data_IF_528097700164
#
_entry.id   IF_528097700164
#
_cell.length_a   1.000
_cell.length_b   1.000
_cell.length_c   1.000
_cell.angle_alpha   90.00
_cell.angle_beta   90.00
_cell.angle_gamma   90.00
#
_symmetry.space_group_name_H-M   'P 1'
#
loop_
_entity.id
_entity.type
_entity.pdbx_description
1 polymer ?
#
# COMPACT_ATOMS: atom_id res chain seq x y z
N UNK A 1 3.90 25.37 4.60
CA UNK A 1 3.98 24.79 3.25
C UNK A 1 3.23 23.68 2.99
N UNK A 2 3.18 23.11 1.93
CA UNK A 2 2.32 22.39 2.09
C UNK A 2 2.71 20.67 1.82
N UNK A 3 3.10 20.22 2.58
CA UNK A 3 3.49 19.56 2.90
C UNK A 3 2.66 17.67 2.59
N UNK A 4 1.22 17.52 2.38
CA UNK A 4 0.17 16.93 2.86
C UNK A 4 -0.44 16.39 1.11
N UNK A 5 -0.76 15.15 0.38
CA UNK A 5 -1.71 15.17 -0.74
C UNK A 5 -3.26 14.69 -0.16
N UNK A 6 -4.19 15.52 -0.87
CA UNK A 6 -5.43 15.03 -0.77
C UNK A 6 -5.20 14.10 -1.17
N UNK A 7 -6.36 12.83 -1.20
CA UNK A 7 -6.62 11.56 -1.98
C UNK A 7 -6.76 11.92 -3.09
N UNK A 8 -7.56 13.05 -3.88
CA UNK A 8 -7.67 13.54 -5.10
C UNK A 8 -6.37 13.55 -5.85
N UNK A 9 -5.37 14.20 -5.15
CA UNK A 9 -4.13 14.53 -5.55
C UNK A 9 -3.61 13.65 -6.42
N UNK A 10 -3.53 12.32 -4.91
CA UNK A 10 -2.57 11.24 -5.62
C UNK A 10 -2.96 10.40 -6.64
N UNK A 11 -4.52 10.21 -6.88
CA UNK A 11 -5.73 9.90 -7.66
C UNK A 11 -5.16 10.75 -9.14
N UNK A 12 -4.78 11.88 -8.96
CA UNK A 12 -4.97 12.26 -10.41
C UNK A 12 -3.02 12.24 -10.46
N UNK A 13 -2.71 12.52 -9.76
CA UNK A 13 -1.22 12.46 -10.65
C UNK A 13 -0.29 10.90 -10.46
N UNK A 14 -1.00 10.29 -10.32
CA UNK A 14 -0.62 8.70 -10.81
C UNK A 14 -1.51 7.94 -11.97
N UNK A 15 -2.68 8.39 -11.67
CA UNK A 15 -3.73 7.79 -12.68
C UNK A 15 -4.54 6.83 -12.44
N UNK A 16 -4.46 6.75 -10.69
CA UNK A 16 -4.92 5.70 -10.14
C UNK A 16 -6.69 6.04 -9.56
N UNK A 17 -7.72 4.73 -9.55
CA UNK A 17 -9.11 4.79 -8.90
C UNK A 17 -8.96 5.50 -7.05
N UNK A 18 -9.96 5.74 -6.27
CA UNK A 18 -9.78 5.79 -5.24
C UNK A 18 -9.54 4.82 -4.63
N UNK A 19 -10.48 3.68 -4.95
CA UNK A 19 -10.09 2.48 -4.82
C UNK A 19 -8.66 2.14 -4.55
N UNK A 20 -8.12 2.36 -5.89
CA UNK A 20 -6.71 1.47 -6.19
C UNK A 20 -5.25 1.90 -5.35
N UNK A 21 -5.58 3.74 -4.63
CA UNK A 21 -5.08 4.41 -4.38
C UNK A 21 -4.91 4.25 -2.67
N UNK A 22 -6.15 4.62 -2.06
CA UNK A 22 -6.25 2.98 -1.12
C UNK A 22 -5.51 2.31 -0.51
N UNK A 23 -5.79 1.21 -1.69
CA UNK A 23 -5.16 0.26 -1.38
C UNK A 23 -3.73 0.11 -0.99
N UNK A 24 -3.07 0.78 -2.11
CA UNK A 24 -1.59 0.66 -1.87
C UNK A 24 -0.95 2.15 -0.45
N UNK A 25 -1.46 3.06 -0.11
CA UNK A 25 -1.55 3.87 1.61
C UNK A 25 -1.95 2.61 2.46
N UNK A 26 -2.89 1.94 2.28
CA UNK A 26 -2.93 0.60 3.18
C UNK A 26 -1.75 -0.40 3.23
N UNK A 27 -1.66 -0.98 2.31
CA UNK A 27 -0.70 -1.78 1.91
C UNK A 27 0.94 -1.37 2.70
N UNK A 28 1.09 -0.04 2.30
CA UNK A 28 2.69 0.58 2.94
C UNK A 28 2.85 1.30 4.34
N UNK A 29 1.05 1.11 5.39
CA UNK A 29 0.84 1.68 6.51
C UNK A 29 1.24 3.08 6.17
N UNK A 30 0.60 4.24 5.24
CA UNK A 30 1.00 5.09 5.07
C UNK A 30 -0.25 6.08 5.36
N UNK A 31 -0.55 6.45 6.94
CA UNK A 31 -1.39 7.14 7.67
C UNK A 31 -1.89 8.30 7.37
N UNK A 32 -3.21 9.12 7.05
CA UNK A 32 -3.02 10.38 7.21
C UNK A 32 -2.22 10.69 8.43
N UNK A 33 -1.53 12.05 8.18
CA UNK A 33 -1.08 12.60 9.24
C UNK A 33 -1.76 13.86 9.84
N UNK A 34 -2.37 14.77 8.96
CA UNK A 34 -3.33 15.77 9.23
C UNK A 34 -4.40 15.65 8.29
N UNK A 35 -5.37 16.95 8.83
CA UNK A 35 -6.27 17.56 8.36
C UNK A 35 -5.78 18.64 7.72
N UNK A 36 -6.33 18.86 6.59
CA UNK A 36 -6.14 19.89 5.51
C UNK A 36 -7.60 20.61 4.68
N UNK A 37 -7.50 22.43 5.14
CA UNK A 37 -8.71 22.68 4.79
C UNK A 37 -8.73 22.76 3.45
N UNK A 38 -9.85 22.32 2.58
CA UNK A 38 -10.08 22.55 1.34
C UNK A 38 -11.42 22.97 0.93
N UNK A 39 -11.76 24.25 -0.22
CA UNK A 39 -12.82 25.05 -0.23
C UNK A 39 -13.86 24.19 -1.40
N UNK A 40 -14.74 24.00 -1.60
CA UNK A 40 -15.68 23.34 -2.49
C UNK A 40 -17.12 24.74 -2.62
N UNK A 41 -17.26 25.12 -3.48
CA UNK A 41 -18.49 25.77 -3.50
C UNK A 41 -18.77 26.84 -2.65
N UNK A 42 -17.32 27.46 -2.35
CA UNK A 42 -17.50 28.50 -1.31
C UNK A 42 -17.70 28.00 -0.13
N UNK A 43 -17.36 26.73 0.23
CA UNK A 43 -17.47 26.07 1.30
C UNK A 43 -16.29 25.28 1.95
N UNK A 44 -15.35 25.56 2.88
CA UNK A 44 -14.35 24.95 3.47
C UNK A 44 -14.72 23.46 4.23
N UNK A 45 -13.66 22.80 3.97
CA UNK A 45 -13.57 21.20 4.78
C UNK A 45 -12.34 20.69 5.04
N UNK A 46 -12.64 20.20 6.13
CA UNK A 46 -11.40 19.41 6.45
C UNK A 46 -11.38 18.34 5.99
N UNK A 47 -10.07 18.02 5.34
CA UNK A 47 -10.20 16.48 4.43
C UNK A 47 -8.99 15.77 4.87
N UNK A 48 -9.12 14.32 5.01
CA UNK A 48 -7.53 14.15 5.34
C UNK A 48 -6.50 14.27 4.08
N UNK A 49 -5.30 14.11 5.06
CA UNK A 49 -3.98 14.84 4.06
C UNK A 49 -2.76 13.66 3.98
N UNK A 50 -2.16 12.86 3.45
CA UNK A 50 -1.37 11.98 3.49
C UNK A 50 0.34 12.82 3.10
N UNK A 51 1.62 12.31 3.53
CA UNK A 51 1.98 12.73 3.56
C UNK A 51 2.90 12.78 2.04
N UNK A 52 3.35 14.10 1.74
CA UNK A 52 3.77 13.56 0.10
C UNK A 52 5.17 12.86 0.05
N UNK A 53 6.37 13.50 1.00
CA UNK A 53 7.45 12.28 0.83
C UNK A 53 7.19 10.95 0.92
N UNK A 54 6.34 10.47 1.70
CA UNK A 54 6.18 9.01 1.51
C UNK A 54 5.54 8.62 0.46
N UNK A 55 4.31 9.65 0.35
CA UNK A 55 3.61 9.05 -1.18
C UNK A 55 4.84 8.73 -2.25
N UNK A 56 5.57 10.07 -2.48
CA UNK A 56 6.07 9.83 -3.91
C UNK A 56 7.20 9.40 -3.58
N UNK A 57 7.69 9.00 -2.64
CA UNK A 57 9.17 7.59 -2.10
C UNK A 57 7.97 6.46 -2.48
N UNK A 58 7.22 5.88 -2.46
CA UNK A 58 6.36 4.75 -2.39
C UNK A 58 5.92 4.47 -3.73
N UNK A 59 4.54 4.99 -4.49
CA UNK A 59 3.71 4.91 -5.25
C UNK A 59 4.56 4.80 -6.62
N UNK A 60 5.45 5.76 -7.25
CA UNK A 60 6.41 5.18 -8.47
C UNK A 60 6.86 3.75 -8.83
N UNK A 61 7.58 3.71 -7.54
CA UNK A 61 8.08 2.26 -7.14
C UNK A 61 6.91 1.06 -7.45
N UNK A 62 5.95 1.05 -6.50
CA UNK A 62 5.25 0.24 -6.55
C UNK A 62 4.70 -0.24 -7.56
N UNK A 63 3.82 0.69 -8.27
CA UNK A 63 3.39 1.31 -9.42
C UNK A 63 3.95 0.28 -10.98
N UNK A 64 5.41 0.86 -10.50
CA UNK A 64 6.52 0.08 -12.04
C UNK A 64 6.20 -1.53 -11.45
N UNK A 65 6.70 -1.83 -10.14
CA UNK A 65 6.68 -3.16 -9.67
C UNK A 65 4.93 -4.28 -10.40
N UNK A 66 4.43 -3.44 -9.86
CA UNK A 66 3.08 -4.04 -10.29
C UNK A 66 2.66 -3.77 -11.99
N UNK A 67 3.23 -3.16 -12.87
CA UNK A 67 3.40 -3.23 -14.19
C UNK A 67 3.92 -4.24 -14.78
N UNK A 68 5.05 -5.16 -13.80
CA UNK A 68 5.43 -6.17 -13.92
C UNK A 68 6.85 -6.15 -14.57
N UNK A 69 7.75 -4.68 -13.78
CA UNK A 69 8.50 -4.78 -13.99
C UNK A 69 9.96 -5.31 -12.87
N UNK A 70 10.84 -6.14 -13.10
CA UNK A 70 11.64 -7.34 -12.37
C UNK A 70 12.53 -6.28 -11.58
N UNK A 71 13.20 -5.46 -12.04
CA UNK A 71 14.65 -5.04 -11.44
C UNK A 71 13.72 -3.99 -10.48
N UNK A 72 13.12 -3.47 -10.02
CA UNK A 72 12.77 -2.45 -9.16
C UNK A 72 13.24 -2.73 -7.36
N UNK A 73 13.78 -1.67 -7.18
CA UNK A 73 14.17 -2.32 -5.93
C UNK A 73 13.11 -1.19 -5.20
N UNK A 74 12.11 -2.14 -4.19
CA UNK A 74 11.28 -1.62 -3.80
C UNK A 74 11.23 -1.51 -2.15
N UNK A 75 10.19 -0.43 -1.41
CA UNK A 75 10.07 -1.39 0.27
C UNK A 75 8.74 -2.60 -0.08
N UNK A 76 9.27 -3.36 1.31
CA UNK A 76 8.26 -4.12 1.41
C UNK A 76 6.75 -3.60 2.10
N UNK A 77 6.06 -3.72 1.61
CA UNK A 77 4.72 -3.64 1.54
C UNK A 77 4.47 -4.62 3.19
N UNK A 78 3.42 -3.57 4.41
CA UNK A 78 3.55 -4.17 5.63
C UNK A 78 2.38 -5.04 5.74
N UNK A 79 1.62 -4.63 4.58
CA UNK A 79 0.62 -6.26 4.30
C UNK A 79 0.15 -6.27 2.95
N UNK A 80 -0.09 -7.46 2.55
CA UNK A 80 -0.64 -7.44 1.17
C UNK A 80 -1.11 -8.66 0.47
N UNK A 81 -1.75 -9.03 0.05
CA UNK A 81 -2.49 -10.25 -0.49
C UNK A 81 -1.85 -11.37 -0.88
N UNK A 82 -1.73 -12.36 -0.69
CA UNK A 82 -1.05 -13.90 -1.06
C UNK A 82 -1.17 -14.16 -2.15
N UNK A 83 -1.47 -13.44 -3.60
CA UNK A 83 -0.90 -12.61 -4.69
C UNK A 83 0.19 -12.08 -4.49
N UNK A 84 0.68 -10.92 -3.83
CA UNK A 84 1.28 -10.21 -3.87
C UNK A 84 2.27 -10.69 -3.17
N UNK A 85 2.34 -11.37 -2.34
CA UNK A 85 3.58 -12.15 -1.61
C UNK A 85 4.14 -13.49 -2.10
N UNK A 86 3.55 -13.71 -3.07
CA UNK A 86 3.61 -15.07 -4.05
C UNK A 86 4.88 -14.40 -4.67
N UNK A 87 4.72 -13.09 -6.00
CA UNK A 87 5.37 -12.82 -6.70
C UNK A 87 6.48 -11.99 -6.23
N UNK A 88 6.33 -11.03 -5.07
CA UNK A 88 7.38 -10.99 -4.14
C UNK A 88 8.60 -12.02 -3.68
N UNK A 89 8.29 -12.88 -3.25
CA UNK A 89 9.03 -14.27 -3.13
C UNK A 89 9.04 -15.04 -4.34
N UNK A 90 8.84 -15.22 -5.37
CA UNK A 90 8.62 -15.80 -6.66
C UNK A 90 8.28 -17.43 -6.30
N UNK A 91 7.00 -17.08 -5.24
CA UNK A 91 7.10 -18.56 -5.47
C UNK A 91 4.98 -18.75 -5.58
N UNK A 92 4.30 -19.76 -5.90
CA UNK A 92 2.71 -19.44 -6.25
C UNK A 92 2.17 -18.92 -5.10
N UNK A 93 1.09 -18.47 -5.55
CA UNK A 93 0.09 -17.80 -4.91
C UNK A 93 -0.35 -18.78 -3.14
N UNK A 94 -0.74 -19.89 -3.96
CA UNK A 94 -1.19 -21.03 -2.83
C UNK A 94 0.00 -21.15 -1.94
N UNK A 95 1.08 -21.28 -2.40
CA UNK A 95 2.50 -21.73 -1.29
C UNK A 95 2.61 -20.52 -0.33
N UNK A 96 2.28 -19.45 -1.17
CA UNK A 96 2.04 -18.07 -0.54
C UNK A 96 1.30 -17.97 1.19
N UNK A 97 -0.23 -18.81 0.35
CA UNK A 97 -0.88 -18.51 1.21
C UNK A 97 -0.68 -19.23 2.62
N UNK A 98 -0.20 -20.80 2.16
CA UNK A 98 0.25 -21.64 3.15
C UNK A 98 1.25 -21.42 4.03
N UNK A 99 2.00 -20.23 3.91
CA UNK A 99 3.49 -19.84 4.64
C UNK A 99 2.87 -19.24 5.75
N UNK A 100 1.62 -17.78 5.08
CA UNK A 100 1.68 -17.35 5.68
C UNK A 100 0.53 -17.58 6.90
N UNK A 101 -0.56 -18.76 6.70
CA UNK A 101 -1.46 -19.22 7.71
C UNK A 101 -0.38 -19.84 8.40
N UNK A 102 0.81 -20.87 7.99
CA UNK A 102 1.07 -21.63 9.00
C UNK A 102 2.32 -20.77 10.13
N UNK A 103 2.28 -19.32 9.72
CA UNK A 103 3.08 -18.55 10.67
C UNK A 103 1.95 -17.39 10.93
N UNK A 104 0.63 -17.69 11.08
CA UNK A 104 -0.12 -17.22 11.73
C UNK A 104 -0.31 -16.02 11.71
N UNK A 105 -0.12 -15.34 10.55
CA UNK A 105 -0.24 -13.89 10.34
C UNK A 105 -1.68 -13.10 10.39
N UNK A 106 -1.38 -12.15 10.61
CA UNK A 106 -3.24 -11.88 10.98
C UNK A 106 -3.79 -11.82 9.46
N UNK A 107 -5.28 -12.02 9.41
CA UNK A 107 -5.64 -12.12 7.60
C UNK A 107 -6.88 -10.89 8.34
N UNK A 108 -6.61 -9.72 7.05
CA UNK A 108 -7.93 -9.06 6.97
C UNK A 108 -8.81 -8.67 5.66
N UNK A 109 -9.48 -8.01 5.58
CA UNK A 109 -10.25 -7.61 4.44
C UNK A 109 -10.36 -6.19 4.30
N UNK A 110 -9.83 -5.69 2.87
CA UNK A 110 -9.46 -4.37 2.97
C UNK A 110 -9.50 -4.27 1.14
N UNK A 111 -10.89 -2.89 1.11
CA UNK A 111 -10.33 -2.64 0.08
C UNK A 111 -10.86 -3.54 -1.34
N UNK A 112 -11.71 -4.28 -0.76
CA UNK A 112 -12.19 -5.80 -1.90
C UNK A 112 -11.06 -7.14 -1.74
N UNK A 113 -9.81 -6.73 -0.80
CA UNK A 113 -9.04 -8.20 -1.08
C UNK A 113 -9.21 -8.74 0.72
N UNK A 114 -8.38 -9.35 0.31
CA UNK A 114 -8.22 -10.50 1.43
C UNK A 114 -6.10 -9.92 1.68
N UNK A 115 -5.85 -9.57 3.15
CA UNK A 115 -4.81 -9.16 2.77
C UNK A 115 -4.08 -10.33 4.41
N UNK A 116 -2.46 -10.12 4.15
CA UNK A 116 -1.96 -10.86 6.11
C UNK A 116 -0.76 -9.47 6.07
N UNK A 117 -1.32 -9.12 7.72
CA UNK A 117 -0.47 -8.37 8.18
C UNK A 117 1.26 -8.65 8.30
N UNK A 118 2.23 -8.48 7.27
CA UNK A 118 3.60 -9.19 7.11
C UNK A 118 4.27 -8.54 8.15
N UNK A 119 5.03 -7.15 8.11
CA UNK A 119 5.45 -6.29 8.60
C UNK A 119 6.77 -6.84 8.36
N UNK A 120 7.77 -6.28 9.33
CA UNK A 120 9.76 -6.30 8.85
C UNK A 120 9.65 -7.84 9.56
N UNK A 121 9.06 -8.49 10.52
CA UNK A 121 9.13 -9.26 11.43
C UNK A 121 8.61 -10.63 10.27
N UNK A 122 7.35 -10.30 9.94
CA UNK A 122 6.99 -11.25 9.24
C UNK A 122 7.80 -11.75 7.91
N UNK A 123 8.01 -10.89 7.20
CA UNK A 123 8.82 -11.15 5.71
C UNK A 123 10.18 -11.61 5.97
N UNK A 124 11.00 -11.67 7.55
CA UNK A 124 12.35 -12.42 7.74
C UNK A 124 11.72 -13.74 8.07
N UNK A 125 10.29 -14.12 8.70
CA UNK A 125 9.71 -15.80 9.33
C UNK A 125 9.87 -16.12 7.94
N UNK A 126 8.70 -15.23 6.93
CA UNK A 126 8.67 -15.63 5.81
C UNK A 126 9.84 -16.22 4.72
N UNK A 127 11.02 -15.91 5.05
CA UNK A 127 12.10 -16.06 4.45
C UNK A 127 12.55 -17.46 5.26
N UNK A 128 13.02 -17.47 6.03
CA UNK A 128 13.66 -18.46 7.06
C UNK A 128 12.22 -19.50 6.66
N UNK A 129 11.54 -19.46 6.11
CA UNK A 129 10.34 -20.76 6.51
C UNK A 129 10.47 -21.96 5.58
#
# INVERSE_FOLDING_TARGET
MDTGYFLQDITDKYGLTDRQAHTILHMYGILRDAYKVRTYSGQERRMPAYPKSRVDEVFPKHLEWAAGEDDIVFELPVCCTANDAGRILHIDPRSARKMMTDLHLRRHEAFGHVMYDVGDNGWKRMLDY
#
